data_IF_235863873860
#
_entry.id   IF_235863873860
#
_cell.length_a   1.000
_cell.length_b   1.000
_cell.length_c   1.000
_cell.angle_alpha   90.00
_cell.angle_beta   90.00
_cell.angle_gamma   90.00
#
_symmetry.space_group_name_H-M   'P 1'
#
loop_
_entity.id
_entity.type
_entity.pdbx_description
1 polymer ?
#
# COMPACT_ATOMS: atom_id res chain seq x y z
N UNK A 1 19.47 -28.24 -39.61
CA UNK A 1 20.26 -28.30 -38.25
C UNK A 1 19.31 -27.20 -37.09
N UNK A 2 18.47 -27.69 -36.76
CA UNK A 2 17.91 -26.86 -35.38
C UNK A 2 18.68 -27.27 -33.95
N UNK A 3 18.98 -25.98 -33.88
CA UNK A 3 19.67 -26.22 -32.32
C UNK A 3 18.77 -25.33 -31.45
N UNK A 4 18.13 -26.66 -30.57
CA UNK A 4 17.32 -26.65 -29.51
C UNK A 4 18.21 -25.76 -28.36
N UNK A 5 17.83 -24.65 -28.44
CA UNK A 5 18.40 -23.96 -27.03
C UNK A 5 17.71 -24.88 -25.71
N UNK A 6 18.40 -25.30 -24.88
CA UNK A 6 18.20 -25.72 -23.51
C UNK A 6 18.25 -24.97 -22.79
N UNK A 7 16.79 -24.45 -22.42
CA UNK A 7 16.50 -23.53 -21.17
C UNK A 7 17.05 -24.06 -19.76
N UNK A 8 18.43 -23.77 -19.50
CA UNK A 8 18.55 -24.22 -18.09
C UNK A 8 17.92 -23.49 -17.09
N UNK A 9 17.66 -24.50 -16.79
CA UNK A 9 16.75 -24.36 -15.25
C UNK A 9 17.79 -23.69 -14.12
N UNK A 10 17.26 -22.90 -13.56
CA UNK A 10 18.25 -22.00 -12.43
C UNK A 10 18.09 -22.59 -11.54
N UNK A 11 19.94 -22.69 -11.02
CA UNK A 11 20.49 -23.91 -9.98
C UNK A 11 18.81 -23.55 -8.38
N UNK A 12 19.19 -24.61 -7.82
CA UNK A 12 18.10 -24.78 -6.87
C UNK A 12 18.18 -23.47 -5.51
N UNK A 13 19.33 -22.86 -5.34
CA UNK A 13 19.91 -21.85 -4.33
C UNK A 13 19.62 -20.36 -4.92
N UNK A 14 19.46 -20.24 -6.44
CA UNK A 14 18.74 -18.77 -6.55
C UNK A 14 17.26 -19.02 -6.89
N UNK A 15 16.74 -20.47 -7.08
CA UNK A 15 15.30 -20.55 -6.87
C UNK A 15 14.94 -20.35 -5.31
N UNK A 16 15.34 -20.60 -4.40
CA UNK A 16 15.39 -20.21 -2.64
C UNK A 16 15.29 -18.78 -2.40
N UNK A 17 16.37 -18.00 -3.41
CA UNK A 17 16.46 -16.50 -3.05
C UNK A 17 15.36 -15.41 -3.75
N UNK A 18 15.48 -16.08 -4.46
CA UNK A 18 13.99 -15.52 -5.53
C UNK A 18 12.64 -15.79 -4.57
N UNK A 19 12.30 -16.84 -4.13
CA UNK A 19 11.16 -16.91 -2.87
C UNK A 19 11.34 -15.76 -1.69
N UNK A 20 12.34 -15.53 -1.52
CA UNK A 20 12.67 -14.82 -0.28
C UNK A 20 12.16 -13.62 -0.35
N UNK A 21 12.32 -12.90 -1.96
CA UNK A 21 11.70 -11.34 -1.74
C UNK A 21 10.56 -11.26 -2.28
N UNK A 22 9.84 -11.94 -3.10
CA UNK A 22 8.42 -12.46 -3.00
C UNK A 22 8.03 -12.75 -2.07
N UNK A 23 8.02 -12.93 -1.24
CA UNK A 23 7.26 -13.52 0.36
C UNK A 23 7.67 -12.57 0.96
N UNK A 24 8.65 -11.79 0.86
CA UNK A 24 8.92 -10.28 1.65
C UNK A 24 7.80 -9.43 0.97
N UNK A 25 7.77 -8.99 -0.47
CA UNK A 25 6.69 -8.41 -0.99
C UNK A 25 5.24 -8.98 -0.78
N UNK A 26 5.12 -9.63 -0.72
CA UNK A 26 3.63 -10.68 -0.21
C UNK A 26 3.49 -9.76 1.35
N UNK A 27 4.20 -10.56 2.33
CA UNK A 27 4.20 -9.76 3.71
C UNK A 27 3.93 -8.66 3.75
N UNK A 28 4.80 -7.37 3.33
CA UNK A 28 4.27 -6.11 3.04
C UNK A 28 3.32 -5.62 2.46
N UNK A 29 2.66 -6.05 1.65
CA UNK A 29 1.39 -6.17 1.04
C UNK A 29 -0.11 -6.60 2.14
N UNK A 30 0.51 -8.04 2.53
CA UNK A 30 -0.55 -8.27 3.39
C UNK A 30 -0.87 -7.30 4.66
N UNK A 31 0.39 -6.74 5.38
CA UNK A 31 0.36 -5.64 6.76
C UNK A 31 -0.32 -4.68 5.65
N UNK A 32 -0.10 -3.88 4.97
CA UNK A 32 -1.09 -2.82 3.96
C UNK A 32 -2.44 -3.11 3.97
N UNK A 33 -2.74 -4.23 3.76
CA UNK A 33 -4.13 -4.76 3.86
C UNK A 33 -5.06 -4.78 5.05
N UNK A 34 -3.92 -5.63 6.43
CA UNK A 34 -4.42 -5.27 7.47
C UNK A 34 -4.41 -3.83 8.28
N UNK A 35 -4.18 -2.65 8.18
CA UNK A 35 -4.20 -1.44 8.28
C UNK A 35 -5.00 -0.72 7.75
N UNK A 36 -5.54 -1.13 6.45
CA UNK A 36 -6.67 -0.36 6.16
C UNK A 36 -7.55 -0.90 5.95
N UNK A 37 -7.56 -2.02 6.49
CA UNK A 37 -9.15 -2.99 7.63
C UNK A 37 -9.02 -2.48 8.76
N UNK A 38 -8.02 -2.38 9.97
CA UNK A 38 -8.05 -1.58 10.63
C UNK A 38 -8.69 -0.10 10.77
N UNK A 39 -8.05 0.79 9.96
CA UNK A 39 -8.72 1.74 9.62
C UNK A 39 -9.83 2.72 9.24
N UNK A 40 -10.53 1.50 8.42
CA UNK A 40 -11.63 1.24 7.96
C UNK A 40 -12.81 1.20 9.01
N UNK A 41 -12.51 -0.25 9.94
CA UNK A 41 -12.78 -0.05 11.18
C UNK A 41 -13.37 0.54 11.95
N UNK A 42 -12.14 1.51 12.22
CA UNK A 42 -12.33 2.37 13.31
C UNK A 42 -12.94 3.40 12.79
N UNK A 43 -13.18 3.65 11.39
CA UNK A 43 -14.37 4.66 10.78
C UNK A 43 -15.43 4.52 10.91
N UNK A 44 -15.51 3.13 10.71
CA UNK A 44 -17.22 2.69 11.00
C UNK A 44 -17.35 2.45 11.93
N UNK A 45 -16.99 2.35 12.72
CA UNK A 45 -17.16 2.58 14.38
C UNK A 45 -16.59 3.51 15.12
N UNK A 46 -16.66 4.49 15.17
CA UNK A 46 -15.76 5.78 15.25
C UNK A 46 -16.43 6.17 16.60
N UNK A 47 -15.25 5.86 17.75
CA UNK A 47 -14.92 5.89 19.20
C UNK A 47 -14.07 6.83 19.43
N UNK A 48 -14.36 8.14 19.53
CA UNK A 48 -12.52 8.99 20.01
C UNK A 48 -11.95 8.25 21.98
N UNK A 49 -12.89 7.81 22.39
CA UNK A 49 -12.09 7.02 23.62
C UNK A 49 -11.79 6.11 23.54
N UNK A 50 -11.41 5.31 22.27
CA UNK A 50 -10.60 4.01 21.49
C UNK A 50 -9.20 4.58 20.66
N UNK A 51 -9.33 5.45 20.65
CA UNK A 51 -8.21 5.94 19.87
C UNK A 51 -7.18 5.63 19.89
N UNK A 52 -6.54 5.78 21.31
CA UNK A 52 -5.45 5.40 21.82
C UNK A 52 -4.82 3.92 21.58
N UNK A 53 -6.14 2.51 21.74
CA UNK A 53 -5.90 1.51 21.61
C UNK A 53 -5.99 1.03 20.95
N UNK A 54 -6.48 1.94 19.47
CA UNK A 54 -6.69 1.45 18.03
C UNK A 54 -5.21 2.30 17.46
N UNK A 55 -4.86 3.45 17.82
CA UNK A 55 -3.57 3.54 16.98
C UNK A 55 -2.22 2.65 18.11
N UNK A 56 -2.26 1.99 19.04
CA UNK A 56 -1.21 0.97 19.20
C UNK A 56 -1.15 0.04 18.85
N UNK A 57 -2.34 -0.55 18.14
CA UNK A 57 -2.49 -1.73 17.32
C UNK A 57 -1.94 -1.52 15.91
N UNK A 58 -2.47 -0.23 15.47
CA UNK A 58 -2.10 -0.04 13.81
C UNK A 58 -0.23 0.34 13.93
N UNK A 59 0.05 0.73 15.28
CA UNK A 59 1.63 0.67 15.01
C UNK A 59 1.85 -0.83 15.27
N UNK A 60 1.24 -1.44 16.12
CA UNK A 60 2.07 -3.00 15.70
C UNK A 60 2.03 -3.61 14.60
N UNK A 61 1.07 -3.33 13.87
CA UNK A 61 1.13 -3.79 11.93
C UNK A 61 2.03 -3.15 11.44
N UNK A 62 2.56 -1.53 11.70
CA UNK A 62 3.26 -0.98 11.00
C UNK A 62 4.91 -1.07 10.98
N UNK A 63 4.67 -1.86 12.49
CA UNK A 63 6.21 -2.19 12.80
C UNK A 63 6.42 -3.36 12.30
N UNK A 64 5.42 -4.00 12.28
CA UNK A 64 5.90 -5.67 11.61
C UNK A 64 5.96 -5.46 10.22
N UNK A 65 5.66 -4.51 9.45
CA UNK A 65 5.76 -4.15 8.31
C UNK A 65 7.55 -3.65 7.73
N UNK A 66 7.69 -2.78 8.61
CA UNK A 66 9.18 -2.12 8.97
C UNK A 66 10.21 -3.49 8.78
N UNK A 67 9.93 -4.14 10.01
CA UNK A 67 10.70 -5.55 10.02
C UNK A 67 10.73 -6.39 9.00
N UNK A 68 9.75 -6.61 7.90
CA UNK A 68 9.95 -6.97 6.46
C UNK A 68 10.50 -6.66 5.71
N UNK A 69 10.58 -5.53 5.75
CA UNK A 69 11.29 -4.44 4.49
C UNK A 69 12.91 -4.58 5.40
N UNK A 70 13.46 -4.13 6.64
CA UNK A 70 14.64 -4.43 7.29
C UNK A 70 14.99 -5.46 6.51
N UNK A 71 14.55 -6.64 6.89
CA UNK A 71 14.90 -8.45 6.60
C UNK A 71 15.12 -8.76 4.80
N UNK A 72 14.38 -7.78 4.16
CA UNK A 72 14.99 -7.66 2.41
C UNK A 72 15.78 -6.85 2.48
N UNK A 73 16.22 -6.13 2.74
CA UNK A 73 16.89 -5.10 2.79
C UNK A 73 18.84 -5.67 2.75
N UNK A 74 18.83 -6.09 4.46
CA UNK A 74 20.08 -6.81 5.21
C UNK A 74 20.04 -7.97 4.18
N UNK A 75 19.65 -8.85 3.81
CA UNK A 75 19.31 -9.95 2.43
C UNK A 75 19.72 -9.12 1.03
N UNK A 76 19.62 -8.35 0.99
CA UNK A 76 19.90 -7.45 -0.60
C UNK A 76 21.24 -7.28 -0.57
N UNK A 77 22.02 -6.76 0.60
CA UNK A 77 23.29 -6.01 0.66
C UNK A 77 24.35 -7.02 0.66
N UNK A 78 23.64 -8.53 0.95
CA UNK A 78 24.86 -9.91 0.68
C UNK A 78 24.59 -10.49 -0.14
N UNK A 79 23.16 -10.48 -1.03
CA UNK A 79 22.66 -10.79 -2.12
C UNK A 79 24.02 -10.96 -3.34
N UNK A 80 23.98 -12.65 -3.65
CA UNK A 80 24.88 -12.21 -5.27
C UNK A 80 23.86 -12.10 -6.93
N UNK A 81 22.85 -13.54 -6.44
CA UNK A 81 21.73 -13.14 -7.45
C UNK A 81 20.41 -12.68 -6.97
N UNK A 82 19.66 -12.14 -7.78
CA UNK A 82 18.48 -11.72 -7.61
C UNK A 82 17.42 -11.43 -8.18
N UNK A 83 15.71 -11.67 -8.00
CA UNK A 83 15.21 -12.03 -9.21
C UNK A 83 14.80 -10.75 -10.19
N UNK A 84 15.09 -9.36 -9.58
CA UNK A 84 14.90 -7.85 -10.35
C UNK A 84 16.86 -7.45 -9.92
N UNK A 85 16.78 -6.34 -10.94
CA UNK A 85 18.02 -5.42 -10.05
C UNK A 85 16.80 -4.95 -8.53
N UNK A 86 18.76 -4.73 -7.88
CA UNK A 86 18.77 -4.50 -6.34
C UNK A 86 18.28 -3.21 -6.17
N UNK A 87 18.32 -1.88 -6.88
CA UNK A 87 17.24 -0.81 -7.05
C UNK A 87 15.78 -1.22 -7.29
N UNK A 88 15.11 -2.21 -8.12
CA UNK A 88 13.77 -2.24 -8.39
C UNK A 88 13.39 -3.11 -6.97
N UNK A 89 14.01 -3.76 -6.07
CA UNK A 89 13.58 -4.63 -5.04
C UNK A 89 13.86 -3.62 -4.01
N UNK A 90 14.38 -2.82 -4.06
CA UNK A 90 14.68 -1.82 -2.64
C UNK A 90 13.76 -0.72 -3.29
N UNK A 91 13.31 0.07 -3.86
CA UNK A 91 11.79 0.62 -4.19
C UNK A 91 10.93 -0.05 -4.17
N UNK A 92 10.53 -1.27 -4.76
CA UNK A 92 9.23 -2.04 -4.43
C UNK A 92 9.25 -2.06 -2.90
N UNK A 93 10.25 -2.74 -1.80
CA UNK A 93 9.86 -2.26 -0.71
C UNK A 93 9.38 -1.49 0.01
N UNK A 94 10.02 -0.12 -0.98
CA UNK A 94 10.31 1.11 -0.02
C UNK A 94 8.76 1.57 -0.33
N UNK A 95 7.78 1.59 -1.48
CA UNK A 95 6.68 2.08 -1.94
C UNK A 95 5.67 0.93 -0.89
N UNK A 96 5.99 -0.01 -1.22
CA UNK A 96 4.85 -1.00 -0.25
C UNK A 96 4.90 -0.53 1.43
N UNK A 97 6.15 -0.51 2.06
CA UNK A 97 5.89 0.32 3.53
C UNK A 97 5.24 1.33 3.81
N UNK A 98 6.13 2.70 2.94
CA UNK A 98 4.95 3.59 2.16
C UNK A 98 3.14 4.16 2.65
N UNK A 99 2.72 2.71 2.06
CA UNK A 99 1.72 2.22 2.04
C UNK A 99 1.05 2.27 3.83
N UNK A 100 1.35 1.41 4.32
CA UNK A 100 1.48 1.23 5.60
C UNK A 100 1.73 2.32 6.43
N UNK A 101 2.99 2.84 6.30
CA UNK A 101 2.88 4.56 7.19
C UNK A 101 2.41 5.53 6.27
N UNK A 102 1.46 5.73 5.49
CA UNK A 102 0.25 6.53 5.52
C UNK A 102 -1.09 6.24 6.06
N UNK A 103 -1.36 4.95 6.09
CA UNK A 103 -2.47 4.45 6.53
C UNK A 103 -2.26 4.80 8.19
N UNK A 104 -1.06 4.44 8.55
CA UNK A 104 -1.07 4.75 10.27
C UNK A 104 -1.12 6.27 10.75
N UNK A 105 -0.49 6.72 9.41
CA UNK A 105 -0.73 8.16 9.35
C UNK A 105 -2.20 9.09 10.18
N UNK A 106 -2.98 8.51 8.95
CA UNK A 106 -4.21 9.20 9.18
C UNK A 106 -4.83 9.18 10.87
N UNK A 107 -4.58 7.88 10.79
CA UNK A 107 -5.30 7.32 12.46
C UNK A 107 -4.35 8.69 13.69
N UNK A 108 -3.32 8.50 13.05
CA UNK A 108 -2.60 9.38 14.55
C UNK A 108 -2.87 10.68 14.34
N UNK A 109 -3.52 11.10 12.82
CA UNK A 109 -3.70 12.70 12.68
C UNK A 109 -5.66 12.57 13.46
N UNK A 110 -5.98 12.14 13.31
CA UNK A 110 -7.74 11.84 13.86
C UNK A 110 -7.31 11.80 15.66
N UNK A 111 -6.23 11.75 16.31
CA UNK A 111 -5.93 11.38 17.35
C UNK A 111 -5.67 12.45 18.14
N UNK A 112 -4.45 13.45 17.38
CA UNK A 112 -3.65 14.80 17.59
C UNK A 112 -4.87 16.34 16.93
N UNK A 113 -5.09 15.95 15.88
CA UNK A 113 -6.09 17.09 15.48
C UNK A 113 -7.54 17.17 16.31
N UNK A 114 -7.56 15.57 17.58
CA UNK A 114 -8.99 15.97 18.25
C UNK A 114 -10.08 15.72 17.36
N UNK A 115 -10.34 14.71 16.48
CA UNK A 115 -11.80 14.35 15.78
C UNK A 115 -12.60 13.68 16.51
N UNK A 116 -13.75 14.52 16.70
CA UNK A 116 -14.95 13.87 17.62
C UNK A 116 -16.10 13.24 16.96
N UNK A 117 -16.13 13.65 15.53
CA UNK A 117 -17.56 13.34 14.99
C UNK A 117 -16.55 12.38 13.68
N UNK A 118 -17.26 11.68 12.82
CA UNK A 118 -16.82 10.89 11.91
C UNK A 118 -17.65 11.53 10.24
N UNK A 119 -17.29 11.88 9.34
CA UNK A 119 -17.38 12.09 8.33
C UNK A 119 -18.01 11.03 7.44
N UNK A 120 -19.13 10.93 6.71
CA UNK A 120 -19.29 9.27 5.69
C UNK A 120 -18.36 9.43 4.70
N UNK A 121 -17.67 10.94 4.24
CA UNK A 121 -16.93 10.95 2.97
C UNK A 121 -15.65 10.47 2.95
N UNK A 122 -15.28 10.28 4.37
CA UNK A 122 -14.13 9.78 5.31
C UNK A 122 -14.26 8.65 4.98
N UNK A 123 -15.10 8.07 5.67
CA UNK A 123 -15.54 6.27 5.19
C UNK A 123 -15.30 5.79 4.07
N UNK A 124 -15.75 6.54 3.16
CA UNK A 124 -16.23 6.41 1.54
C UNK A 124 -14.33 5.88 1.17
N UNK A 125 -13.85 6.69 1.64
CA UNK A 125 -12.44 7.06 1.07
C UNK A 125 -11.65 6.14 1.87
N UNK A 126 -11.78 5.56 2.99
CA UNK A 126 -11.18 4.40 4.21
C UNK A 126 -11.85 3.14 3.09
N UNK A 127 -12.83 2.95 2.21
CA UNK A 127 -13.06 2.01 1.58
C UNK A 127 -12.33 1.71 0.97
N UNK A 128 -12.18 2.80 0.08
CA UNK A 128 -11.19 2.69 -1.18
C UNK A 128 -10.08 2.58 -1.13
N UNK A 129 -9.53 2.94 -0.06
CA UNK A 129 -7.79 2.55 0.44
C UNK A 129 -8.05 0.15 0.60
N UNK A 130 -8.95 0.41 1.56
CA UNK A 130 -8.95 -1.07 1.44
C UNK A 130 -9.55 -1.76 0.13
N UNK A 131 -10.16 -1.44 -0.81
CA UNK A 131 -10.06 -1.94 -2.01
C UNK A 131 -8.86 -1.95 -2.92
N UNK A 132 -7.86 -0.83 -2.85
CA UNK A 132 -6.46 -0.74 -3.58
C UNK A 132 -6.04 -1.74 -2.65
N UNK A 133 -5.36 -1.33 -1.49
CA UNK A 133 -4.77 -2.49 -0.53
C UNK A 133 -4.92 -3.74 -0.99
N UNK A 134 -6.25 -4.21 -0.90
CA UNK A 134 -6.65 -5.84 -1.61
C UNK A 134 -5.99 -5.88 -3.09
N UNK A 135 -6.60 -4.86 -3.75
CA UNK A 135 -5.91 -5.00 -5.27
C UNK A 135 -4.29 -5.41 -5.15
N UNK A 136 -3.94 -4.71 -4.06
CA UNK A 136 -2.08 -4.68 -4.60
C UNK A 136 -1.80 -6.12 -4.10
N UNK A 137 -2.21 -6.90 -3.12
CA UNK A 137 -1.97 -8.32 -2.16
C UNK A 137 -2.29 -9.28 -3.87
N UNK A 138 -3.32 -9.07 -4.47
CA UNK A 138 -3.40 -9.40 -5.83
C UNK A 138 -2.51 -9.25 -6.84
N UNK A 139 -2.19 -7.97 -7.41
CA UNK A 139 -0.90 -7.84 -7.82
C UNK A 139 0.46 -7.96 -7.56
N UNK A 140 0.86 -8.41 -5.81
CA UNK A 140 2.29 -9.11 -5.87
C UNK A 140 2.19 -10.38 -6.08
N UNK A 141 0.41 -10.95 -5.46
CA UNK A 141 0.58 -12.78 -5.88
C UNK A 141 1.04 -13.20 -7.44
N UNK A 142 0.42 -12.14 -8.57
CA UNK A 142 0.84 -11.82 -9.45
C UNK A 142 2.46 -12.06 -10.30
N UNK A 143 3.55 -11.21 -9.62
CA UNK A 143 4.58 -10.94 -9.86
C UNK A 143 5.54 -11.83 -9.89
N UNK A 144 5.43 -13.15 -9.04
CA UNK A 144 6.27 -14.70 -9.47
C UNK A 144 6.67 -14.76 -10.96
N UNK A 145 5.18 -14.47 -11.88
CA UNK A 145 4.75 -15.03 -13.09
C UNK A 145 4.43 -14.01 -13.51
N UNK A 146 5.06 -12.61 -13.63
CA UNK A 146 4.87 -11.38 -14.45
C UNK A 146 4.88 -11.77 -16.19
N UNK A 147 5.84 -12.81 -16.42
CA UNK A 147 6.18 -12.97 -17.83
C UNK A 147 4.92 -14.08 -18.82
N UNK A 148 3.94 -14.74 -17.93
CA UNK A 148 2.86 -15.41 -18.32
C UNK A 148 1.56 -14.60 -17.79
N UNK A 149 1.45 -13.89 -16.75
CA UNK A 149 0.58 -13.50 -15.93
C UNK A 149 -0.42 -12.29 -17.16
N UNK A 150 -1.84 -13.15 -17.40
CA UNK A 150 -2.48 -11.99 -18.16
C UNK A 150 -3.11 -11.31 -17.39
N UNK A 151 -3.23 -11.10 -16.09
CA UNK A 151 -4.22 -10.40 -15.43
C UNK A 151 -3.15 -8.95 -14.28
N UNK A 152 -1.78 -9.08 -14.57
CA UNK A 152 -1.43 -7.97 -13.67
C UNK A 152 -1.30 -6.77 -14.23
N UNK A 153 -1.57 -6.51 -15.49
CA UNK A 153 -2.36 -5.36 -16.60
C UNK A 153 -3.67 -4.35 -15.77
N UNK A 154 -4.23 -5.57 -15.91
CA UNK A 154 -5.79 -5.38 -15.25
C UNK A 154 -5.36 -5.06 -14.10
N UNK A 155 -5.15 -5.75 -13.24
CA UNK A 155 -4.90 -4.85 -11.55
C UNK A 155 -4.50 -3.72 -11.12
N UNK A 156 -2.95 -3.62 -12.56
CA UNK A 156 -2.39 -1.87 -12.37
C UNK A 156 -3.91 -0.98 -12.62
N UNK A 157 -4.10 -1.46 -13.67
CA UNK A 157 -5.77 -0.48 -14.23
C UNK A 157 -6.38 -0.47 -13.12
N UNK A 158 -6.90 -1.50 -12.49
CA UNK A 158 -7.96 -1.33 -11.38
C UNK A 158 -7.27 -0.38 -10.41
N UNK A 159 -6.51 -0.69 -9.51
CA UNK A 159 -5.40 0.01 -8.61
C UNK A 159 -5.76 2.13 -9.49
N UNK A 160 -5.23 2.59 -10.45
CA UNK A 160 -5.06 3.36 -10.90
C UNK A 160 -6.47 4.38 -11.05
N UNK A 161 -7.80 3.07 -11.18
CA UNK A 161 -8.76 3.45 -11.43
C UNK A 161 -9.51 3.79 -9.56
N UNK A 162 -8.78 2.98 -8.79
CA UNK A 162 -9.77 3.28 -7.56
C UNK A 162 -8.96 4.99 -7.00
N UNK A 163 -7.69 5.33 -7.52
CA UNK A 163 -7.09 6.41 -7.14
C UNK A 163 -8.13 7.64 -7.57
N UNK A 164 -7.74 7.44 -8.93
CA UNK A 164 -9.01 8.36 -9.66
C UNK A 164 -10.18 9.11 -8.86
N UNK A 165 -10.83 7.48 -8.79
CA UNK A 165 -12.07 7.69 -7.91
C UNK A 165 -12.10 8.27 -6.57
N UNK A 166 -10.56 7.93 -5.76
CA UNK A 166 -10.06 8.71 -4.61
C UNK A 166 -10.11 10.38 -4.55
N UNK A 167 -9.59 10.66 -5.77
CA UNK A 167 -8.87 11.97 -6.21
C UNK A 167 -10.70 12.70 -6.01
N UNK A 168 -11.31 12.34 -7.34
CA UNK A 168 -13.13 12.62 -7.28
C UNK A 168 -13.46 13.20 -6.05
N UNK A 169 -13.47 12.17 -5.07
CA UNK A 169 -13.97 12.16 -3.74
C UNK A 169 -13.20 12.97 -2.96
N UNK A 170 -12.06 12.91 -2.68
CA UNK A 170 -11.22 14.31 -2.17
C UNK A 170 -11.91 15.62 -2.65
N UNK A 171 -11.53 15.83 -3.37
CA UNK A 171 -11.95 16.95 -4.25
C UNK A 171 -13.24 17.79 -3.84
N UNK A 172 -14.88 16.43 -3.83
CA UNK A 172 -15.52 17.52 -3.38
C UNK A 172 -15.71 17.22 -1.75
N UNK A 173 -15.00 16.55 -1.23
CA UNK A 173 -15.03 16.17 0.50
C UNK A 173 -14.31 17.43 0.61
N UNK A 174 -13.37 18.24 0.23
CA UNK A 174 -12.92 19.04 0.50
C UNK A 174 -13.29 20.54 0.18
N UNK A 175 -14.41 20.59 -0.63
CA UNK A 175 -15.04 21.50 -1.08
C UNK A 175 -16.23 21.60 -0.13
N UNK A 176 -16.74 21.10 0.00
CA UNK A 176 -18.02 20.16 1.40
C UNK A 176 -17.65 20.90 2.60
N UNK A 177 -16.24 20.28 3.19
CA UNK A 177 -15.49 20.84 4.32
C UNK A 177 -15.66 22.31 4.22
N UNK A 178 -15.03 23.04 2.85
CA UNK A 178 -14.87 24.43 3.26
C UNK A 178 -15.92 25.20 3.13
N UNK A 179 -17.45 24.43 2.63
CA UNK A 179 -18.21 25.30 1.90
C UNK A 179 -18.94 25.04 3.62
N UNK A 180 -19.63 24.15 4.19
CA UNK A 180 -20.36 23.78 5.22
C UNK A 180 -20.01 23.60 6.40
N UNK A 181 -18.74 24.15 6.83
CA UNK A 181 -17.76 23.85 8.35
C UNK A 181 -17.30 25.08 8.37
N UNK A 182 -18.20 25.87 9.53
CA UNK A 182 -17.96 27.19 10.05
C UNK A 182 -16.71 27.14 11.27
N UNK A 183 -16.62 25.51 11.89
CA UNK A 183 -15.34 25.70 13.33
C UNK A 183 -13.86 25.63 12.44
N UNK A 184 -13.27 26.88 12.49
CA UNK A 184 -12.06 26.46 12.07
C UNK A 184 -10.77 25.39 12.68
N UNK A 185 -11.16 24.95 13.64
CA UNK A 185 -10.60 24.04 14.36
C UNK A 185 -10.92 22.73 13.65
N UNK A 186 -12.22 22.40 12.89
CA UNK A 186 -13.06 20.96 12.93
C UNK A 186 -12.33 21.40 10.88
N UNK A 187 -12.48 22.17 10.19
CA UNK A 187 -11.93 21.90 9.11
C UNK A 187 -10.51 22.18 8.96
N UNK A 188 -9.28 22.24 9.74
CA UNK A 188 -7.89 22.34 10.23
C UNK A 188 -8.15 20.52 9.95
N UNK A 189 -8.67 20.32 11.45
CA UNK A 189 -8.13 18.83 11.53
C UNK A 189 -8.98 17.75 10.13
N UNK A 190 -9.87 17.98 9.43
CA UNK A 190 -10.49 17.30 8.48
C UNK A 190 -9.63 17.88 7.21
N UNK A 191 -9.33 18.84 6.79
CA UNK A 191 -8.42 19.23 5.62
C UNK A 191 -7.28 18.19 5.79
N UNK A 192 -6.39 17.69 7.37
CA UNK A 192 -5.76 16.93 7.37
C UNK A 192 -5.38 16.09 7.18
N UNK A 193 -7.26 15.34 7.42
CA UNK A 193 -7.41 13.72 7.26
C UNK A 193 -7.46 13.51 6.43
N UNK A 194 -8.16 14.48 5.47
CA UNK A 194 -8.49 14.20 3.93
C UNK A 194 -7.09 14.02 3.26
N UNK A 195 -6.06 14.68 3.14
CA UNK A 195 -5.27 14.90 2.52
C UNK A 195 -4.17 13.82 2.96
N UNK A 196 -4.64 12.99 3.87
CA UNK A 196 -3.36 12.03 4.24
C UNK A 196 -4.45 10.38 3.71
N UNK A 197 -5.65 10.26 3.32
CA UNK A 197 -6.95 9.50 2.91
C UNK A 197 -6.33 9.58 1.35
N UNK A 198 -6.06 11.06 0.96
CA UNK A 198 -5.90 10.64 -0.33
C UNK A 198 -4.18 10.17 -0.84
N UNK A 199 -3.18 10.59 -0.05
CA UNK A 199 -2.21 9.52 -0.09
C UNK A 199 -2.11 8.60 0.13
N UNK A 200 -3.24 7.81 0.70
CA UNK A 200 -3.06 6.70 1.10
C UNK A 200 -3.15 6.23 -0.53
N UNK A 201 -4.22 6.38 -1.25
CA UNK A 201 -4.58 6.05 -2.58
C UNK A 201 -3.04 6.11 -3.73
N UNK A 202 -2.51 7.29 -3.37
CA UNK A 202 -1.78 7.49 -4.52
C UNK A 202 -0.21 6.53 -4.15
N UNK A 203 0.10 6.21 -2.81
CA UNK A 203 0.90 5.27 -2.31
C UNK A 203 0.28 4.03 -2.80
N UNK A 204 -0.49 3.55 -3.28
CA UNK A 204 -0.78 2.00 -3.69
C UNK A 204 -0.71 2.31 -4.70
N UNK A 205 -1.16 3.81 -5.88
CA UNK A 205 -0.75 3.50 -6.86
C UNK A 205 0.44 3.63 -7.15
N UNK A 206 1.20 4.02 -6.70
CA UNK A 206 3.28 4.09 -6.82
C UNK A 206 3.42 2.54 -7.05
N UNK A 207 2.74 1.93 -6.12
CA UNK A 207 2.97 0.30 -5.90
C UNK A 207 2.62 0.17 -7.14
N UNK A 208 1.35 -0.04 -7.69
CA UNK A 208 1.01 -0.24 -8.91
C UNK A 208 2.23 -0.13 -10.36
N UNK A 209 2.12 1.12 -10.25
CA UNK A 209 3.39 1.78 -10.84
C UNK A 209 4.78 1.40 -10.95
N UNK A 210 5.15 1.17 -10.24
CA UNK A 210 6.62 0.69 -9.77
C UNK A 210 6.46 -0.84 -10.09
N UNK A 211 5.45 -1.44 -9.84
CA UNK A 211 5.44 -3.31 -10.05
C UNK A 211 5.45 -3.04 -12.02
N UNK A 212 4.66 -2.22 -12.35
CA UNK A 212 4.36 -2.58 -13.69
C UNK A 212 6.06 -1.74 -14.58
N UNK A 213 6.58 -1.13 -14.12
CA UNK A 213 8.22 -0.80 -14.29
C UNK A 213 8.62 -1.75 -14.42
N UNK A 214 8.97 -1.99 -13.38
CA UNK A 214 9.93 -3.72 -13.01
C UNK A 214 9.93 -4.78 -13.75
N UNK A 215 8.09 -4.61 -14.38
CA UNK A 215 7.70 -5.80 -15.56
C UNK A 215 7.99 -5.72 -16.77
N UNK A 216 7.87 -4.30 -16.72
CA UNK A 216 8.46 -3.49 -18.47
C UNK A 216 9.35 -3.77 -18.54
N UNK A 217 10.91 -3.33 -17.74
CA UNK A 217 12.31 -3.68 -17.43
C UNK A 217 12.36 -5.30 -17.65
N UNK A 218 12.07 -6.13 -17.62
CA UNK A 218 12.28 -7.55 -17.06
C UNK A 218 11.39 -8.02 -18.49
N UNK A 219 10.88 -8.47 -19.36
CA UNK A 219 9.67 -8.58 -20.22
C UNK A 219 10.63 -8.82 -21.26
#
# INVERSE_FOLDING_TARGET
VHGRVLERNPPIMARQKDTFYFDGFRRSADYACQAAKLLSEVMHDFNPGQLRERMDSMHAIEKSADEVRHDMMDELVTAFITPFDREDIDELGHVLDDVTDSIEGVLNRMYYDNVTDMRDDAVQMSDMVVRATESICELVNELPRFRHSKTLRELVFAINTIETDADHLFIESMRTLHTTCTDPLQVFAWHDVYRHLEQCSDDCERVANTIDSIVMKNS
#
